data_IF_010082711314
#
_entry.id   IF_010082711314
#
_cell.length_a   1.000
_cell.length_b   1.000
_cell.length_c   1.000
_cell.angle_alpha   90.00
_cell.angle_beta   90.00
_cell.angle_gamma   90.00
#
_symmetry.space_group_name_H-M   'P 1'
#
loop_
_entity.id
_entity.type
_entity.pdbx_description
1 polymer ?
#
# COMPACT_ATOMS: atom_id res chain seq x y z
N UNK A 1 3.36 17.46 -3.21
CA UNK A 1 3.71 16.52 -1.81
C UNK A 1 3.12 14.97 -1.97
N UNK A 2 3.69 14.37 -1.18
CA UNK A 2 3.38 12.97 -0.98
C UNK A 2 2.90 12.33 0.24
N UNK A 3 1.92 11.76 0.96
CA UNK A 3 2.07 11.06 2.14
C UNK A 3 1.50 9.93 1.93
N UNK A 4 1.89 8.85 2.54
CA UNK A 4 1.44 7.59 3.08
C UNK A 4 1.03 7.31 4.38
N UNK A 5 0.20 6.47 4.32
CA UNK A 5 -0.10 5.88 6.29
C UNK A 5 -1.10 4.30 5.90
N UNK A 6 -0.68 3.86 7.12
CA UNK A 6 -1.36 2.09 7.45
C UNK A 6 -2.87 2.49 7.83
N UNK A 7 -3.99 1.63 7.45
CA UNK A 7 -4.64 1.59 7.81
C UNK A 7 -5.00 -0.19 8.16
N UNK A 8 -6.45 -0.68 9.11
CA UNK A 8 -6.78 -1.65 9.55
C UNK A 8 -6.55 -3.00 8.39
N UNK A 9 -6.95 -2.93 7.51
CA UNK A 9 -7.35 -3.91 6.43
C UNK A 9 -7.33 -3.29 5.09
N UNK A 10 -7.16 -3.98 4.00
CA UNK A 10 -7.40 -4.07 3.00
C UNK A 10 -8.71 -3.72 2.11
N UNK A 11 -9.91 -3.90 3.22
CA UNK A 11 -11.39 -3.24 2.65
C UNK A 11 -11.39 -1.93 3.32
N UNK A 12 -10.44 -1.40 4.37
CA UNK A 12 -10.35 -0.22 4.60
C UNK A 12 -9.71 0.69 3.29
N UNK A 13 -8.97 0.22 3.03
CA UNK A 13 -7.82 1.05 2.08
C UNK A 13 -9.22 1.32 0.58
N UNK A 14 -9.61 -0.07 0.25
CA UNK A 14 -10.72 0.83 -0.91
C UNK A 14 -11.94 1.36 -0.47
N UNK A 15 -12.38 1.54 0.87
CA UNK A 15 -13.74 1.96 1.09
C UNK A 15 -13.30 3.77 1.24
N UNK A 16 -11.41 3.88 1.73
CA UNK A 16 -11.41 4.97 1.54
C UNK A 16 -11.52 5.71 0.07
N UNK A 17 -10.81 4.92 -0.56
CA UNK A 17 -10.47 5.46 -2.40
C UNK A 17 -11.89 5.22 -2.53
N UNK A 18 -12.96 5.07 -2.69
CA UNK A 18 -14.20 4.83 -3.47
C UNK A 18 -14.70 6.13 -2.84
N UNK A 19 -14.62 6.40 -1.46
CA UNK A 19 -14.84 7.61 -1.04
C UNK A 19 -13.96 9.31 -1.65
N UNK A 20 -13.18 8.89 -1.97
CA UNK A 20 -12.14 9.85 -2.48
C UNK A 20 -12.52 9.90 -4.02
N UNK A 21 -12.79 9.03 -5.13
CA UNK A 21 -13.12 8.92 -5.87
C UNK A 21 -14.44 10.13 -6.34
N UNK A 22 -15.51 9.09 -5.47
CA UNK A 22 -16.84 9.53 -4.87
C UNK A 22 -16.60 11.27 -4.67
N UNK A 23 -15.42 12.53 -4.26
CA UNK A 23 -15.77 13.52 -3.62
C UNK A 23 -14.47 13.72 -4.94
N UNK A 24 -14.76 13.30 -5.80
CA UNK A 24 -13.90 14.00 -7.23
C UNK A 24 -12.40 14.22 -7.30
N UNK A 25 -11.84 13.62 -6.82
CA UNK A 25 -10.45 12.83 -6.09
C UNK A 25 -9.98 11.86 -7.65
N UNK A 26 -8.99 11.79 -7.81
CA UNK A 26 -8.48 10.36 -8.96
C UNK A 26 -7.47 9.54 -8.91
N UNK A 27 -7.46 8.50 -9.20
CA UNK A 27 -6.66 7.64 -8.98
C UNK A 27 -4.89 8.11 -9.38
N UNK A 28 -3.98 7.92 -8.50
CA UNK A 28 -2.89 8.52 -8.70
C UNK A 28 -1.56 7.19 -9.55
N UNK A 29 -1.87 6.37 -9.26
CA UNK A 29 -1.27 5.26 -9.28
C UNK A 29 -1.81 3.80 -9.51
N UNK A 30 -1.52 2.55 -10.28
CA UNK A 30 -2.20 1.27 -10.17
C UNK A 30 -2.74 0.78 -8.25
N UNK A 31 -3.35 -0.40 -8.82
CA UNK A 31 -3.39 -1.16 -6.85
C UNK A 31 -1.67 -1.65 -7.02
N UNK A 32 -1.34 -1.24 -5.83
CA UNK A 32 -0.12 -1.97 -5.59
C UNK A 32 -0.26 -3.36 -4.52
N UNK A 33 -0.54 -4.57 -5.12
CA UNK A 33 -0.78 -5.98 -4.15
C UNK A 33 0.43 -6.87 -3.88
N UNK A 34 1.24 -6.53 -2.93
CA UNK A 34 2.54 -7.61 -2.68
C UNK A 34 2.22 -8.65 -1.91
N UNK A 35 1.27 -8.95 -1.40
CA UNK A 35 0.29 -10.29 -0.65
C UNK A 35 0.99 -9.30 0.85
N UNK A 36 1.71 -9.33 1.47
CA UNK A 36 2.02 -8.78 2.46
C UNK A 36 1.39 -7.13 2.88
N UNK A 37 1.61 -6.76 1.39
CA UNK A 37 1.08 -5.41 1.62
C UNK A 37 -0.16 -5.19 0.23
N UNK A 38 -0.65 -4.23 0.19
CA UNK A 38 -2.05 -3.57 -0.51
C UNK A 38 -2.31 -2.09 -0.15
N UNK A 39 -1.74 -1.45 -1.36
CA UNK A 39 -1.86 0.25 -1.26
C UNK A 39 -2.33 0.46 -2.54
N UNK A 40 -2.89 1.65 -2.43
CA UNK A 40 -3.81 2.44 -3.38
C UNK A 40 -3.18 3.76 -3.15
N UNK A 41 -3.41 4.72 -4.69
CA UNK A 41 -3.03 5.94 -4.49
C UNK A 41 -4.06 6.96 -4.90
N UNK A 42 -4.02 7.87 -4.73
CA UNK A 42 -4.59 9.01 -5.08
C UNK A 42 -4.33 10.43 -5.35
N UNK A 43 -4.75 11.52 -6.12
CA UNK A 43 -4.65 12.90 -6.07
C UNK A 43 -5.58 13.39 -5.65
N UNK A 44 -5.81 14.53 -4.46
CA UNK A 44 -7.14 15.03 -3.90
C UNK A 44 -7.13 17.02 -5.19
N UNK A 45 -8.16 16.96 -4.77
CA UNK A 45 -8.59 18.11 -5.48
C UNK A 45 -7.40 19.24 -5.61
N UNK A 46 -6.74 19.04 -4.77
CA UNK A 46 -5.41 20.21 -4.75
C UNK A 46 -3.81 19.86 -5.38
N UNK A 47 -4.20 18.83 -5.70
CA UNK A 47 -3.16 18.12 -6.38
C UNK A 47 -2.32 17.01 -5.47
N UNK A 48 -2.41 17.45 -4.21
CA UNK A 48 -1.87 15.96 -3.48
C UNK A 48 -1.66 14.57 -3.79
N UNK A 49 -0.84 13.52 -3.37
CA UNK A 49 -0.56 12.10 -3.63
C UNK A 49 -0.64 11.72 -2.15
N UNK A 50 -1.72 10.96 -2.24
CA UNK A 50 -1.94 9.96 -0.89
C UNK A 50 -1.84 8.24 -0.78
N UNK A 51 -1.33 8.00 -0.45
CA UNK A 51 -1.08 6.39 -0.40
C UNK A 51 -1.40 5.72 1.01
N UNK A 52 -2.10 5.26 1.01
CA UNK A 52 -3.02 4.34 2.61
C UNK A 52 -2.71 2.44 1.41
N UNK A 53 -1.68 2.50 2.48
CA UNK A 53 -2.04 0.68 3.01
C UNK A 53 -2.40 0.14 3.81
N UNK A 54 -2.40 -0.99 3.68
CA UNK A 54 -2.58 -2.26 4.74
C UNK A 54 -1.48 -3.14 4.50
N UNK A 55 -0.58 -3.14 5.91
CA UNK A 55 0.54 -4.19 6.15
C UNK A 55 -0.08 -5.34 6.84
N UNK A 56 -0.38 -6.53 6.34
CA UNK A 56 -0.49 -7.81 7.12
C UNK A 56 1.05 -8.31 7.68
N UNK A 57 1.08 -7.67 8.92
CA UNK A 57 2.62 -8.20 9.55
C UNK A 57 2.50 -9.68 9.78
N UNK A 58 1.75 -10.42 9.60
CA UNK A 58 2.29 -12.27 9.88
C UNK A 58 2.74 -12.59 8.29
N UNK A 59 2.32 -11.96 7.03
CA UNK A 59 2.64 -12.58 6.16
C UNK A 59 3.69 -11.50 5.36
N UNK A 60 4.32 -10.28 5.72
CA UNK A 60 5.31 -9.62 6.18
C UNK A 60 6.28 -10.26 6.64
N UNK A 61 6.26 -11.11 7.89
CA UNK A 61 7.09 -11.50 8.29
C UNK A 61 7.29 -12.77 7.49
N UNK A 62 6.59 -13.68 7.52
CA UNK A 62 6.76 -14.50 6.26
C UNK A 62 7.33 -14.44 5.57
N UNK A 63 7.19 -13.28 4.67
CA UNK A 63 7.88 -12.86 2.90
C UNK A 63 9.28 -12.38 3.48
N UNK A 64 9.73 -11.82 4.36
CA UNK A 64 10.88 -11.06 4.82
C UNK A 64 11.98 -12.39 5.55
N UNK A 65 11.40 -13.75 5.66
CA UNK A 65 11.74 -14.49 6.52
C UNK A 65 12.73 -15.49 4.83
N UNK A 66 11.82 -15.63 4.49
CA UNK A 66 11.63 -16.27 3.46
C UNK A 66 12.89 -15.69 2.49
N UNK A 67 12.94 -14.39 2.39
CA UNK A 67 13.68 -13.49 1.67
C UNK A 67 15.57 -13.90 2.12
N UNK A 68 15.41 -14.46 3.47
CA UNK A 68 16.83 -14.35 3.99
C UNK A 68 17.49 -15.66 3.83
N UNK A 69 17.06 -16.50 3.08
CA UNK A 69 17.17 -17.68 2.32
C UNK A 69 18.15 -17.85 1.29
N UNK A 70 18.69 -16.62 0.49
CA UNK A 70 19.39 -16.40 -0.39
C UNK A 70 20.47 -16.42 -0.07
N UNK A 71 21.60 -17.28 0.26
CA UNK A 71 23.03 -17.69 -0.13
C UNK A 71 23.73 -16.00 0.30
N UNK A 72 24.25 -15.87 1.54
CA UNK A 72 25.75 -15.40 1.39
C UNK A 72 26.97 -16.00 1.15
N UNK A 73 27.38 -16.19 0.14
CA UNK A 73 28.47 -16.84 -0.04
C UNK A 73 29.97 -16.03 0.26
N UNK A 74 31.01 -16.34 1.50
CA UNK A 74 31.53 -15.73 1.99
C UNK A 74 32.97 -15.34 0.60
N UNK A 75 33.12 -14.63 0.82
CA UNK A 75 34.52 -13.68 -0.28
C UNK A 75 35.79 -14.34 0.76
#
# INVERSE_FOLDING_TARGET
>A
MLLSFDLEGRDAVDALLERVLAAGGTEARPTEDMGFMYGRSFRDLDGHVWEPFFMDQEAAAAAFAQAGDGEQTPA
#
